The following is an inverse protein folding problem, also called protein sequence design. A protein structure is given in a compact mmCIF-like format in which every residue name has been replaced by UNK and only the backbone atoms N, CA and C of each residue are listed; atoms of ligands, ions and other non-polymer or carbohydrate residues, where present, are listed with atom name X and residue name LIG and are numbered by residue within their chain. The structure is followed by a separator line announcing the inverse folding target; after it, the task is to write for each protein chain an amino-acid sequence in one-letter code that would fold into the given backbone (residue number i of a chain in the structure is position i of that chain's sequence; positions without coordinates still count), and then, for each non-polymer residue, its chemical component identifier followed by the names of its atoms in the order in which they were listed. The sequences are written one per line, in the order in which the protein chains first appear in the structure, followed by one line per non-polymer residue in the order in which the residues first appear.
data_IF_062148355493
#
_entry.id   IF_062148355493
#
_cell.length_a   1.000
_cell.length_b   1.000
_cell.length_c   1.000
_cell.angle_alpha   90.00
_cell.angle_beta   90.00
_cell.angle_gamma   90.00
#
_symmetry.space_group_name_H-M   'P 1'
#
loop_
_entity.id
_entity.type
_entity.pdbx_description
1 polymer ?
#
# COMPACT_ATOMS: atom_id res chain seq x y z
N UNK A 1 -32.79 -42.20 14.07
CA UNK A 1 -31.39 -42.36 13.00
C UNK A 1 -31.18 -40.79 12.17
N UNK A 2 -30.82 -39.96 12.94
CA UNK A 2 -30.31 -38.30 12.16
C UNK A 2 -28.97 -38.77 11.74
N UNK A 3 -29.18 -38.82 10.60
CA UNK A 3 -27.50 -37.99 10.08
C UNK A 3 -27.14 -37.24 9.89
N UNK A 4 -25.97 -36.99 10.57
CA UNK A 4 -25.05 -35.48 10.93
C UNK A 4 -24.47 -35.39 9.37
N UNK A 5 -24.59 -33.85 8.44
CA UNK A 5 -23.81 -33.48 8.10
C UNK A 5 -22.77 -32.65 8.16
N UNK A 6 -21.62 -33.60 8.18
CA UNK A 6 -20.55 -32.60 8.22
C UNK A 6 -20.06 -31.84 7.23
N UNK A 7 -20.48 -30.94 6.68
CA UNK A 7 -19.46 -29.56 6.22
C UNK A 7 -18.09 -29.51 6.48
N UNK A 8 -16.97 -30.32 5.54
CA UNK A 8 -16.04 -29.63 5.83
C UNK A 8 -15.49 -28.54 5.15
N UNK A 9 -15.02 -27.28 6.26
CA UNK A 9 -14.58 -26.41 5.39
C UNK A 9 -13.11 -26.59 5.00
N UNK A 10 -12.94 -26.29 3.58
CA UNK A 10 -11.60 -26.38 3.01
C UNK A 10 -11.34 -25.37 3.34
N UNK A 11 -10.02 -24.94 4.05
CA UNK A 11 -9.09 -23.62 4.20
C UNK A 11 -8.70 -23.20 2.65
N UNK A 12 -9.54 -22.28 2.16
CA UNK A 12 -8.98 -21.70 0.71
C UNK A 12 -7.48 -20.85 1.73
N UNK A 13 -6.80 -21.02 0.58
CA UNK A 13 -5.61 -20.92 1.37
C UNK A 13 -5.12 -19.47 0.10
N UNK A 14 -5.36 -17.88 0.99
CA UNK A 14 -5.68 -16.42 -0.02
C UNK A 14 -4.17 -16.68 -0.22
N UNK A 15 -2.86 -17.05 0.03
CA UNK A 15 -1.94 -17.43 -0.52
C UNK A 15 -1.56 -16.99 -1.93
N UNK A 16 -2.48 -18.20 -2.71
CA UNK A 16 -2.30 -17.95 -4.21
C UNK A 16 -3.28 -17.44 -5.03
N UNK A 17 -3.84 -16.32 -4.09
CA UNK A 17 -4.74 -14.94 -5.72
C UNK A 17 -3.41 -13.56 -5.33
N UNK A 18 -2.60 -13.51 -4.82
CA UNK A 18 -1.95 -12.69 -4.87
C UNK A 18 -1.11 -12.73 -6.37
N UNK A 19 -0.81 -13.72 -6.24
CA UNK A 19 0.60 -14.06 -7.70
C UNK A 19 0.14 -14.13 -9.02
N UNK A 20 -1.35 -13.79 -9.27
CA UNK A 20 -2.28 -13.88 -10.32
C UNK A 20 -2.27 -12.41 -10.76
N UNK A 21 -1.75 -11.30 -10.01
CA UNK A 21 -2.47 -10.43 -10.49
C UNK A 21 -1.60 -9.13 -11.02
N UNK A 22 -0.20 -9.86 -11.21
CA UNK A 22 1.43 -9.19 -11.21
C UNK A 22 1.64 -10.08 -12.60
N UNK A 23 0.70 -10.65 -13.70
CA UNK A 23 1.20 -11.94 -14.45
C UNK A 23 0.84 -10.94 -16.17
N UNK A 24 0.62 -9.79 -16.16
CA UNK A 24 0.26 -9.18 -17.52
C UNK A 24 1.18 -7.69 -18.21
N UNK A 25 2.31 -7.78 -17.81
CA UNK A 25 3.16 -7.47 -18.85
C UNK A 25 4.81 -8.29 -18.54
N UNK A 26 4.40 -9.66 -18.53
CA UNK A 26 5.91 -10.54 -19.36
C UNK A 26 6.07 -10.37 -20.63
N UNK A 27 7.08 -9.32 -20.80
CA UNK A 27 7.50 -9.59 -22.23
C UNK A 27 8.25 -11.25 -22.08
N UNK A 28 7.63 -11.63 -23.11
CA UNK A 28 8.27 -12.69 -23.28
C UNK A 28 9.57 -13.09 -23.57
N UNK A 29 10.32 -12.97 -22.85
CA UNK A 29 11.68 -13.09 -22.97
C UNK A 29 12.05 -14.94 -23.34
N UNK A 30 11.79 -15.08 -24.10
CA UNK A 30 12.07 -16.31 -24.83
C UNK A 30 13.45 -16.99 -24.28
N UNK A 31 13.30 -18.11 -22.76
CA UNK A 31 14.95 -18.28 -22.85
C UNK A 31 14.75 -19.46 -23.53
N UNK A 32 15.83 -19.16 -24.62
CA UNK A 32 16.71 -20.07 -25.04
C UNK A 32 17.12 -21.09 -24.78
N UNK A 33 16.93 -22.03 -23.80
CA UNK A 33 17.35 -23.22 -23.18
C UNK A 33 17.69 -24.07 -24.35
N UNK A 34 19.14 -23.56 -24.79
CA UNK A 34 19.96 -24.51 -25.58
C UNK A 34 20.07 -25.75 -25.47
N UNK A 35 19.12 -26.97 -26.12
CA UNK A 35 19.13 -27.97 -25.77
C UNK A 35 20.28 -28.98 -24.78
N UNK A 36 19.94 -29.31 -23.91
CA UNK A 36 21.03 -30.02 -23.36
C UNK A 36 20.70 -31.64 -23.94
N UNK A 37 21.49 -31.38 -24.79
CA UNK A 37 21.72 -33.37 -24.99
C UNK A 37 21.84 -33.71 -23.94
N UNK A 38 21.71 -35.31 -23.78
CA UNK A 38 21.49 -36.31 -22.80
C UNK A 38 23.09 -36.78 -22.92
N UNK A 39 24.05 -36.02 -22.24
CA UNK A 39 25.14 -36.76 -22.41
C UNK A 39 25.69 -36.69 -20.95
N UNK A 40 26.17 -37.94 -20.41
CA UNK A 40 27.08 -38.51 -19.38
C UNK A 40 26.56 -37.40 -17.80
N UNK A 41 26.48 -38.14 -16.91
CA UNK A 41 25.92 -37.15 -15.74
C UNK A 41 27.57 -36.76 -15.09
N UNK A 42 27.71 -35.91 -15.62
CA UNK A 42 28.58 -35.09 -14.38
C UNK A 42 28.72 -34.79 -13.48
N UNK A 43 29.48 -34.92 -12.59
CA UNK A 43 29.34 -34.95 -10.62
C UNK A 43 29.08 -33.59 -10.40
N UNK A 44 27.63 -33.47 -10.19
CA UNK A 44 27.90 -31.81 -9.49
C UNK A 44 28.76 -31.45 -9.42
N UNK A 45 29.10 -30.02 -9.60
CA UNK A 45 30.51 -29.15 -8.97
C UNK A 45 30.39 -29.09 -7.82
N UNK A 46 31.64 -28.84 -7.09
CA UNK A 46 32.10 -28.87 -5.20
C UNK A 46 31.67 -28.18 -5.08
N UNK A 47 30.45 -28.35 -4.19
CA UNK A 47 30.26 -27.11 -2.95
C UNK A 47 31.28 -25.75 -2.79
N UNK A 48 30.71 -24.57 -2.85
CA UNK A 48 31.49 -23.94 -2.56
C UNK A 48 32.09 -23.57 -1.19
N UNK A 49 33.41 -23.13 -1.09
CA UNK A 49 34.40 -22.61 0.02
C UNK A 49 34.01 -21.46 0.19
N UNK A 50 33.04 -20.83 1.29
CA UNK A 50 32.85 -19.38 1.37
C UNK A 50 33.44 -19.41 2.71
N UNK A 51 34.26 -18.10 2.56
CA UNK A 51 35.07 -18.02 4.30
C UNK A 51 34.40 -17.61 5.26
N UNK A 52 34.41 -18.91 6.38
CA UNK A 52 33.94 -18.42 7.58
C UNK A 52 32.40 -18.93 7.68
N UNK A 53 31.64 -18.78 6.92
CA UNK A 53 30.13 -19.02 7.42
C UNK A 53 29.36 -19.45 6.05
N UNK A 54 28.64 -19.93 6.23
CA UNK A 54 27.44 -21.24 5.94
C UNK A 54 26.49 -20.42 4.92
N UNK A 55 26.48 -20.23 3.70
CA UNK A 55 26.09 -19.76 2.97
C UNK A 55 24.61 -20.80 2.66
N UNK A 56 23.27 -19.73 2.52
CA UNK A 56 21.63 -20.10 2.45
C UNK A 56 21.61 -20.90 1.19
N UNK A 57 21.17 -19.78 0.29
CA UNK A 57 21.05 -20.21 -0.90
C UNK A 57 21.25 -18.77 -1.83
N UNK A 58 21.64 -19.18 -2.73
CA UNK A 58 22.48 -18.28 -3.66
C UNK A 58 23.37 -18.91 -5.02
N UNK A 59 24.35 -17.99 -6.10
CA UNK A 59 25.24 -18.75 -6.37
C UNK A 59 26.93 -18.08 -6.57
N UNK A 60 27.56 -19.13 -6.80
CA UNK A 60 29.33 -19.20 -6.11
C UNK A 60 29.75 -18.76 -7.50
N UNK A 61 30.74 -17.89 -7.85
CA UNK A 61 31.79 -17.27 -8.73
C UNK A 61 33.10 -17.34 -8.29
N UNK A 62 33.27 -18.82 -9.01
CA UNK A 62 35.52 -18.81 -8.90
C UNK A 62 36.48 -17.56 -8.69
N UNK A 63 35.85 -16.28 -9.55
CA UNK A 63 37.17 -15.51 -9.64
C UNK A 63 36.85 -14.67 -9.14
N UNK A 64 35.25 -14.25 -8.30
CA UNK A 64 34.57 -12.79 -7.99
C UNK A 64 35.43 -11.83 -7.19
N UNK A 65 35.92 -12.41 -6.49
CA UNK A 65 37.30 -12.65 -5.20
C UNK A 65 39.04 -12.31 -5.38
N UNK A 66 39.17 -12.29 -6.51
CA UNK A 66 40.35 -12.50 -6.68
C UNK A 66 40.97 -13.45 -6.33
N UNK A 67 40.29 -15.61 -6.68
CA UNK A 67 40.89 -16.61 -6.22
C UNK A 67 39.82 -16.80 -5.31
N UNK A 68 39.49 -16.36 -4.44
CA UNK A 68 38.58 -16.88 -3.71
C UNK A 68 36.68 -17.14 -4.61
N UNK A 69 36.28 -18.01 -3.92
CA UNK A 69 34.65 -18.54 -4.80
C UNK A 69 34.11 -16.95 -3.59
N UNK A 70 33.56 -16.27 -5.27
CA UNK A 70 32.75 -15.19 -4.51
C UNK A 70 31.16 -15.95 -4.41
N UNK A 71 30.27 -15.55 -3.33
CA UNK A 71 29.14 -15.82 -3.34
C UNK A 71 28.17 -14.53 -3.48
N UNK A 72 26.93 -14.88 -3.92
CA UNK A 72 25.96 -13.95 -4.33
C UNK A 72 24.74 -14.54 -4.07
N UNK A 73 24.41 -14.11 -2.71
CA UNK A 73 23.46 -14.81 -2.09
C UNK A 73 22.99 -14.25 -0.88
N UNK A 74 21.81 -14.93 0.04
CA UNK A 74 21.92 -15.24 1.23
C UNK A 74 22.44 -16.25 2.46
N UNK A 75 22.56 -15.90 3.81
CA UNK A 75 23.52 -16.45 4.40
C UNK A 75 22.44 -16.54 5.68
N UNK A 76 22.21 -18.04 6.34
CA UNK A 76 21.88 -18.17 7.65
C UNK A 76 22.19 -17.03 9.08
N UNK A 77 21.41 -16.84 9.72
CA UNK A 77 21.16 -15.50 10.69
C UNK A 77 21.14 -16.35 11.94
N UNK A 78 22.10 -16.96 12.53
CA UNK A 78 21.88 -17.75 14.09
C UNK A 78 21.16 -19.21 13.81
N UNK A 79 20.00 -19.63 14.91
CA UNK A 79 20.09 -21.13 14.54
C UNK A 79 18.48 -21.10 14.91
N UNK A 80 17.71 -20.14 13.48
CA UNK A 80 16.25 -20.92 13.24
C UNK A 80 16.04 -20.77 11.55
N UNK A 81 16.95 -20.72 10.81
CA UNK A 81 17.39 -20.64 9.14
C UNK A 81 16.37 -19.62 9.11
N UNK A 82 16.35 -18.37 9.88
CA UNK A 82 16.41 -16.95 9.13
C UNK A 82 17.54 -16.84 7.61
N UNK A 83 17.43 -15.62 7.30
CA UNK A 83 18.35 -15.47 6.01
C UNK A 83 18.34 -13.96 5.59
N UNK A 84 19.86 -13.27 5.91
CA UNK A 84 20.10 -12.24 5.51
C UNK A 84 21.52 -11.97 4.45
N UNK A 85 21.04 -10.70 3.66
CA UNK A 85 22.33 -10.58 3.01
C UNK A 85 23.02 -9.33 3.30
N UNK A 86 24.56 -9.79 3.29
CA UNK A 86 25.60 -9.06 3.25
C UNK A 86 26.00 -7.37 2.33
N UNK A 87 26.13 -6.72 3.02
CA UNK A 87 26.05 -5.13 2.54
C UNK A 87 27.59 -4.71 2.49
N UNK A 88 28.23 -5.51 3.03
CA UNK A 88 29.79 -4.93 3.17
C UNK A 88 31.21 -5.93 2.42
N UNK A 89 30.95 -5.52 1.50
CA UNK A 89 31.98 -6.35 0.48
C UNK A 89 33.15 -6.95 1.04
N UNK A 90 33.53 -8.00 1.35
CA UNK A 90 35.12 -8.41 1.82
C UNK A 90 35.62 -8.46 3.19
N UNK A 91 34.57 -7.98 3.93
CA UNK A 91 34.62 -8.32 5.40
C UNK A 91 33.84 -9.76 5.60
N UNK A 92 34.27 -10.51 6.95
CA UNK A 92 33.70 -11.64 7.12
C UNK A 92 32.75 -11.96 7.89
N UNK A 93 31.40 -12.45 7.38
CA UNK A 93 30.03 -12.50 8.08
C UNK A 93 30.43 -13.95 9.35
N UNK A 94 29.82 -13.86 10.70
CA UNK A 94 29.59 -14.18 11.48
C UNK A 94 28.01 -14.95 12.08
N UNK A 95 27.66 -16.17 11.33
CA UNK A 95 26.25 -16.33 11.63
C UNK A 95 26.07 -16.20 13.12
N UNK A 96 26.51 -17.60 13.71
CA UNK A 96 26.09 -17.27 15.28
C UNK A 96 26.53 -15.89 15.73
N UNK A 97 27.21 -14.81 15.75
CA UNK A 97 26.93 -13.58 15.96
C UNK A 97 25.66 -12.81 16.13
N UNK A 98 24.78 -13.24 14.81
CA UNK A 98 23.73 -12.73 14.08
C UNK A 98 22.67 -12.74 15.01
N UNK A 99 22.75 -14.15 15.82
CA UNK A 99 21.66 -14.63 16.51
C UNK A 99 20.76 -13.89 17.43
N UNK A 100 22.48 -13.18 18.35
CA UNK A 100 22.07 -12.24 19.75
C UNK A 100 22.36 -10.66 19.40
N UNK A 101 22.06 -10.43 17.91
CA UNK A 101 22.32 -8.97 17.84
C UNK A 101 20.91 -8.60 18.15
N UNK A 102 20.94 -7.09 18.19
CA UNK A 102 20.13 -5.81 18.28
C UNK A 102 19.60 -5.82 16.97
N UNK A 103 18.75 -6.25 16.19
CA UNK A 103 17.99 -6.07 14.79
C UNK A 103 16.47 -4.82 15.04
N UNK A 104 16.87 -3.98 13.52
CA UNK A 104 16.59 -2.45 14.02
C UNK A 104 16.39 -2.24 12.36
N UNK A 105 14.75 -1.42 12.14
CA UNK A 105 14.55 -1.49 10.94
C UNK A 105 15.11 -0.14 10.24
N UNK A 106 15.23 -0.10 8.65
CA UNK A 106 15.90 0.77 8.63
C UNK A 106 14.82 2.15 8.47
N UNK A 107 15.60 3.08 9.01
CA UNK A 107 14.63 4.60 8.42
C UNK A 107 13.16 3.99 6.95
N UNK A 108 12.82 5.08 6.98
CA UNK A 108 11.50 4.76 5.56
C UNK A 108 12.17 6.08 5.16
N UNK A 109 12.56 5.84 3.62
CA UNK A 109 13.45 6.26 2.63
C UNK A 109 13.38 5.68 1.09
N UNK A 110 12.96 6.28 0.37
CA UNK A 110 12.43 5.45 -1.12
C UNK A 110 13.82 4.24 -1.34
N UNK A 111 15.13 4.43 -0.51
CA UNK A 111 15.69 3.59 -0.87
C UNK A 111 15.50 2.34 -0.11
N UNK A 112 15.36 2.52 1.12
CA UNK A 112 15.23 1.82 2.43
C UNK A 112 13.80 0.25 1.94
N UNK A 113 12.71 1.13 1.32
CA UNK A 113 11.79 0.85 0.76
C UNK A 113 11.58 -0.36 -0.05
N UNK A 114 12.43 0.34 -1.45
CA UNK A 114 12.87 -0.72 -2.69
C UNK A 114 13.69 -1.96 -2.15
N UNK A 115 14.93 -1.77 -1.28
CA UNK A 115 15.58 -2.95 -0.96
C UNK A 115 14.10 -3.65 0.02
N UNK A 116 13.93 -3.17 1.23
CA UNK A 116 12.82 -3.89 1.61
C UNK A 116 11.81 -4.72 1.12
N UNK A 117 11.40 -4.03 0.19
CA UNK A 117 10.62 -5.44 -0.60
C UNK A 117 11.47 -5.93 -1.88
N UNK A 118 12.94 -5.56 -2.07
CA UNK A 118 13.47 -6.66 -2.82
C UNK A 118 13.60 -8.17 -1.60
N UNK A 119 13.90 -7.70 -0.74
CA UNK A 119 14.15 -9.22 0.29
C UNK A 119 13.19 -9.50 0.35
N UNK A 120 11.85 -9.17 0.82
CA UNK A 120 10.71 -10.19 0.74
C UNK A 120 10.11 -10.80 0.09
N UNK A 121 10.82 -10.12 -1.29
CA UNK A 121 9.92 -11.04 -2.46
C UNK A 121 11.13 -12.20 -2.63
N UNK A 122 12.38 -12.26 -2.24
CA UNK A 122 13.97 -13.04 -1.92
C UNK A 122 13.46 -14.35 -0.96
N UNK A 123 12.74 -13.38 0.11
CA UNK A 123 12.78 -14.77 0.97
C UNK A 123 11.54 -15.29 1.39
N UNK A 124 10.50 -15.11 0.49
CA UNK A 124 9.13 -15.70 0.62
C UNK A 124 9.14 -17.37 0.77
N UNK A 125 9.96 -17.66 0.62
CA UNK A 125 10.22 -19.36 0.77
C UNK A 125 11.69 -19.82 0.82
N UNK A 126 12.05 -19.78 2.09
CA UNK A 126 13.33 -20.37 2.34
C UNK A 126 13.55 -21.93 2.32
N UNK A 127 12.29 -22.52 2.41
CA UNK A 127 12.82 -23.86 1.95
C UNK A 127 12.74 -24.62 0.42
N UNK A 128 12.32 -23.84 -0.16
CA UNK A 128 12.19 -24.47 -1.37
C UNK A 128 11.27 -25.68 -1.65
N UNK A 129 10.89 -26.04 -0.70
CA UNK A 129 9.92 -27.63 -0.75
C UNK A 129 8.81 -27.75 -1.64
N UNK A 130 8.81 -28.57 -2.10
CA UNK A 130 7.71 -28.77 -3.26
C UNK A 130 7.49 -27.80 -4.54
N UNK A 131 8.69 -26.62 -4.85
CA UNK A 131 9.24 -26.08 -6.10
C UNK A 131 9.59 -27.16 -7.20
N UNK A 132 9.46 -26.74 -8.32
CA UNK A 132 9.77 -27.26 -9.33
C UNK A 132 11.07 -27.25 -9.31
N UNK A 133 12.05 -27.82 -10.78
CA UNK A 133 13.29 -26.99 -10.76
C UNK A 133 13.50 -25.44 -11.32
N UNK A 134 12.82 -25.32 -12.37
CA UNK A 134 12.44 -24.07 -12.86
C UNK A 134 12.25 -23.06 -11.82
N UNK A 135 11.27 -23.32 -10.28
CA UNK A 135 10.80 -22.36 -9.64
C UNK A 135 12.25 -22.88 -8.89
N UNK A 136 13.13 -23.35 -8.44
CA UNK A 136 14.29 -23.31 -7.57
C UNK A 136 15.56 -22.25 -8.36
N UNK A 137 15.41 -22.91 -9.75
CA UNK A 137 16.37 -22.07 -10.38
C UNK A 137 16.36 -20.52 -10.55
N UNK A 138 14.62 -19.89 -10.75
CA UNK A 138 14.63 -18.36 -10.76
C UNK A 138 14.75 -17.99 -8.81
N UNK A 139 14.70 -18.80 -8.16
CA UNK A 139 14.24 -18.37 -6.44
C UNK A 139 16.12 -18.27 -6.34
N UNK A 140 16.83 -18.71 -7.00
CA UNK A 140 18.34 -19.16 -6.94
C UNK A 140 18.51 -17.90 -7.14
N UNK A 141 18.37 -17.28 -8.37
CA UNK A 141 18.88 -16.45 -9.32
C UNK A 141 18.25 -14.68 -8.74
N UNK A 142 17.35 -15.08 -8.10
CA UNK A 142 16.66 -14.19 -7.20
C UNK A 142 17.15 -12.94 -6.48
N UNK A 143 17.41 -14.40 -5.61
CA UNK A 143 18.40 -14.55 -4.23
C UNK A 143 20.22 -13.56 -4.40
N UNK A 144 20.43 -13.68 -5.44
CA UNK A 144 21.40 -13.44 -5.76
C UNK A 144 21.72 -12.45 -6.54
N UNK A 145 20.64 -11.80 -6.98
CA UNK A 145 20.28 -10.43 -7.89
C UNK A 145 20.06 -9.72 -6.42
N UNK A 146 18.98 -10.12 -5.62
CA UNK A 146 19.03 -9.36 -3.99
C UNK A 146 20.20 -8.79 -3.80
N UNK A 147 21.05 -9.63 -3.71
CA UNK A 147 22.59 -9.76 -3.00
C UNK A 147 23.24 -8.52 -3.67
N UNK A 148 23.16 -8.96 -5.39
CA UNK A 148 24.00 -7.27 -5.75
C UNK A 148 23.01 -6.04 -5.48
N UNK A 149 21.69 -5.98 -5.09
CA UNK A 149 21.22 -4.77 -4.80
C UNK A 149 21.88 -4.43 -3.56
N UNK A 150 21.56 -5.28 -3.06
CA UNK A 150 22.10 -4.74 -1.32
C UNK A 150 23.22 -4.33 -1.15
N UNK A 151 24.28 -4.86 -2.01
CA UNK A 151 25.36 -4.33 -1.99
C UNK A 151 25.60 -2.98 -2.86
N UNK A 152 25.09 -2.97 -4.12
CA UNK A 152 25.00 -1.48 -4.86
C UNK A 152 24.36 -0.70 -4.05
N UNK A 153 23.32 -0.77 -3.27
CA UNK A 153 22.82 0.37 -2.52
C UNK A 153 22.94 0.34 -1.04
N UNK A 154 23.49 0.00 -0.15
CA UNK A 154 23.56 -0.31 1.01
C UNK A 154 25.38 -0.35 1.67
N UNK A 155 26.31 -0.87 0.71
CA UNK A 155 27.55 -1.02 0.49
C UNK A 155 28.49 0.54 0.78
N UNK A 156 29.09 0.57 2.17
CA UNK A 156 29.75 2.43 2.49
C UNK A 156 31.34 1.99 2.53
N UNK A 157 31.82 0.61 1.85
CA UNK A 157 32.98 0.59 2.20
C UNK A 157 33.88 0.70 0.89
N UNK A 158 34.76 1.73 0.40
CA UNK A 158 35.13 1.84 -0.28
C UNK A 158 36.46 1.08 -1.15
N UNK A 159 36.13 1.23 -2.12
CA UNK A 159 36.79 0.21 -3.25
C UNK A 159 36.31 -1.35 -3.72
N UNK A 160 35.95 -2.16 -2.56
CA UNK A 160 36.13 -3.49 -2.98
C UNK A 160 34.67 -3.92 -3.66
N UNK A 161 33.83 -3.35 -3.50
CA UNK A 161 32.51 -3.84 -4.03
C UNK A 161 32.51 -3.15 -5.42
N UNK A 162 33.06 -1.98 -5.36
CA UNK A 162 33.06 -1.72 -6.97
C UNK A 162 34.05 -2.22 -7.61
N UNK A 163 35.14 -2.73 -6.98
CA UNK A 163 35.79 -3.91 -8.16
C UNK A 163 35.39 -4.95 -8.44
N UNK A 164 35.04 -5.39 -7.34
CA UNK A 164 33.75 -6.78 -7.71
C UNK A 164 33.04 -6.09 -8.91
N UNK A 165 32.10 -5.30 -8.88
CA UNK A 165 31.09 -4.97 -9.26
C UNK A 165 31.67 -4.75 -11.25
N UNK A 166 32.87 -3.85 -11.08
CA UNK A 166 33.50 -3.56 -12.59
C UNK A 166 33.76 -5.04 -13.49
N UNK A 167 34.28 -6.08 -12.44
CA UNK A 167 34.64 -7.39 -12.74
C UNK A 167 33.30 -8.14 -13.74
N UNK A 168 32.37 -7.93 -12.19
CA UNK A 168 30.92 -8.50 -12.94
C UNK A 168 30.48 -7.88 -14.08
N UNK A 169 31.05 -6.88 -14.75
CA UNK A 169 30.23 -6.23 -15.97
C UNK A 169 31.10 -6.16 -17.30
N UNK A 170 32.31 -6.65 -16.85
CA UNK A 170 33.33 -7.19 -17.96
C UNK A 170 33.32 -8.47 -18.02
N UNK A 171 32.80 -9.57 -17.29
CA UNK A 171 33.04 -10.83 -17.65
C UNK A 171 31.70 -11.67 -17.44
N UNK A 172 30.63 -11.00 -18.10
CA UNK A 172 28.88 -11.25 -18.39
C UNK A 172 28.86 -12.99 -18.53
N UNK A 173 29.89 -13.46 -19.38
CA UNK A 173 29.38 -14.67 -19.63
C UNK A 173 30.03 -16.07 -19.11
N UNK A 174 31.03 -15.04 -17.85
CA UNK A 174 31.22 -16.38 -16.50
C UNK A 174 29.77 -17.07 -15.97
N UNK A 175 30.09 -18.37 -15.76
CA UNK A 175 29.20 -19.34 -15.10
C UNK A 175 29.72 -19.70 -14.07
N UNK A 176 28.57 -19.50 -12.81
CA UNK A 176 28.70 -19.35 -11.24
C UNK A 176 28.01 -20.72 -11.22
N UNK A 177 28.07 -21.20 -9.80
CA UNK A 177 27.17 -22.22 -9.40
C UNK A 177 26.12 -22.25 -8.92
N UNK A 178 24.76 -22.81 -8.69
CA UNK A 178 23.64 -22.12 -7.89
C UNK A 178 23.44 -23.43 -6.56
N UNK A 179 23.62 -22.84 -5.51
CA UNK A 179 23.16 -23.93 -4.27
C UNK A 179 22.14 -23.68 -3.46
N UNK A 180 21.58 -24.79 -2.96
CA UNK A 180 20.28 -24.32 -2.28
C UNK A 180 20.83 -25.18 -0.67
N UNK A 181 21.19 -24.73 0.37
CA UNK A 181 21.24 -25.31 1.72
C UNK A 181 20.25 -24.76 2.19
N UNK A 182 20.13 -26.38 2.97
CA UNK A 182 19.08 -26.79 4.06
C UNK A 182 19.32 -26.14 5.92
N UNK A 183 18.74 -25.68 6.17
CA UNK A 183 19.23 -25.73 7.92
C UNK A 183 18.23 -27.57 8.39
N UNK A 184 19.15 -27.91 9.48
CA UNK A 184 19.10 -29.04 9.57
C UNK A 184 18.41 -29.19 10.97
N UNK A 185 18.52 -28.03 11.74
CA UNK A 185 17.81 -27.22 13.22
C UNK A 185 19.00 -27.14 13.97
N UNK A 186 20.14 -27.80 13.77
CA UNK A 186 21.59 -27.71 14.45
C UNK A 186 22.69 -26.78 13.46
N UNK A 187 22.50 -26.69 12.20
CA UNK A 187 23.62 -26.22 11.61
C UNK A 187 23.28 -26.22 10.12
N UNK A 188 23.52 -25.71 8.67
CA UNK A 188 23.98 -26.40 7.38
C UNK A 188 23.75 -27.45 7.54
N UNK A 189 22.73 -28.63 6.27
CA UNK A 189 22.50 -30.36 6.46
C UNK A 189 23.29 -30.20 5.04
N UNK A 190 23.43 -29.59 4.66
CA UNK A 190 23.75 -30.02 2.80
C UNK A 190 23.34 -29.35 1.86
N UNK A 191 24.43 -28.96 1.43
CA UNK A 191 24.21 -28.09 -0.32
C UNK A 191 23.49 -29.04 -1.24
N UNK A 192 22.61 -28.54 -1.91
CA UNK A 192 21.60 -29.21 -3.49
C UNK A 192 22.28 -28.03 -4.35
N UNK A 193 22.86 -28.75 -5.44
CA UNK A 193 22.94 -27.82 -6.77
C UNK A 193 22.11 -28.19 -7.33
N UNK A 194 21.59 -26.85 -7.85
CA UNK A 194 20.48 -25.99 -8.22
C UNK A 194 20.79 -26.33 -9.74
N UNK A 195 21.64 -25.68 -10.49
CA UNK A 195 22.16 -25.41 -11.63
C UNK A 195 23.30 -24.22 -11.90
N UNK A 196 23.58 -23.82 -13.34
CA UNK A 196 24.41 -22.79 -13.56
C UNK A 196 23.93 -21.38 -14.00
N UNK A 197 24.33 -20.28 -13.91
CA UNK A 197 24.11 -19.25 -14.30
C UNK A 197 25.00 -18.64 -14.21
N UNK A 198 25.04 -17.42 -15.60
CA UNK A 198 26.04 -16.59 -15.70
C UNK A 198 25.80 -15.24 -14.80
N UNK A 199 26.96 -14.23 -14.72
CA UNK A 199 26.86 -13.18 -14.42
C UNK A 199 25.92 -12.44 -14.97
N UNK A 200 25.98 -12.28 -16.35
CA UNK A 200 25.22 -11.80 -17.23
C UNK A 200 23.53 -12.21 -16.56
N UNK A 201 23.42 -13.04 -16.46
CA UNK A 201 21.65 -12.96 -16.00
C UNK A 201 20.98 -12.66 -14.69
N UNK A 202 22.52 -12.92 -13.49
CA UNK A 202 22.37 -12.31 -12.38
C UNK A 202 22.18 -10.68 -12.42
N UNK A 203 23.04 -10.20 -13.05
CA UNK A 203 23.17 -8.46 -13.27
C UNK A 203 21.83 -7.80 -13.59
N UNK A 204 21.05 -8.56 -15.12
CA UNK A 204 20.08 -8.45 -15.42
C UNK A 204 18.73 -8.85 -14.66
N UNK A 205 18.72 -9.98 -13.93
CA UNK A 205 18.03 -9.79 -12.93
C UNK A 205 17.50 -9.10 -12.22
N UNK A 206 19.15 -8.53 -11.14
CA UNK A 206 18.78 -6.90 -10.22
C UNK A 206 18.51 -5.74 -11.20
N UNK A 207 19.09 -5.29 -12.10
CA UNK A 207 18.36 -4.44 -12.66
C UNK A 207 16.69 -4.89 -13.06
N UNK A 208 16.38 -5.29 -13.47
CA UNK A 208 14.66 -5.84 -13.27
C UNK A 208 14.17 -5.82 -11.91
N UNK A 209 14.74 -6.61 -10.92
CA UNK A 209 13.84 -6.30 -9.68
C UNK A 209 14.05 -4.57 -9.28
N UNK A 210 14.94 -4.27 -9.22
CA UNK A 210 15.22 -2.53 -8.63
C UNK A 210 14.28 -1.89 -9.24
N UNK A 211 14.09 -2.17 -10.78
CA UNK A 211 13.07 -1.66 -11.69
C UNK A 211 11.08 -1.73 -11.06
N UNK A 212 11.42 -2.77 -10.60
CA UNK A 212 10.55 -3.31 -10.65
C UNK A 212 10.01 -2.72 -8.82
N UNK A 213 11.32 -2.89 -8.16
CA UNK A 213 10.46 -2.05 -6.75
C UNK A 213 10.50 -0.46 -6.88
N UNK A 214 10.28 0.05 -7.53
CA UNK A 214 10.10 1.63 -7.48
C UNK A 214 8.55 1.86 -7.70
N UNK A 215 7.48 0.72 -7.78
CA UNK A 215 6.34 1.22 -7.49
C UNK A 215 6.00 0.98 -5.83
N UNK A 216 7.27 0.21 -5.30
CA UNK A 216 6.83 0.02 -3.63
C UNK A 216 7.13 0.81 -2.43
N UNK A 217 7.57 1.94 -2.70
CA UNK A 217 8.00 2.99 -1.91
C UNK A 217 6.90 3.26 -1.22
N UNK A 218 7.13 4.28 -0.94
CA UNK A 218 5.55 5.39 0.56
C UNK A 218 4.87 6.29 -0.95
N UNK A 219 3.56 6.14 -1.07
CA UNK A 219 2.66 6.71 -1.77
C UNK A 219 1.98 7.93 -1.09
N UNK A 220 1.13 8.89 -1.65
CA UNK A 220 0.70 9.86 -1.23
C UNK A 220 -0.95 9.77 -1.31
N UNK A 221 -1.57 10.32 -0.09
CA UNK A 221 -2.43 10.50 -0.04
C UNK A 221 -3.41 11.63 -0.83
N UNK A 222 -4.16 12.21 -1.40
CA UNK A 222 -4.62 13.80 -1.78
C UNK A 222 -4.92 14.31 -0.39
N UNK A 223 -4.96 15.67 -0.93
CA UNK A 223 -5.85 16.71 0.00
C UNK A 223 -7.01 16.14 -0.31
N UNK A 224 -7.83 16.01 1.36
CA UNK A 224 -9.60 15.79 1.10
C UNK A 224 -10.31 17.16 0.75
N UNK A 225 -11.22 16.60 -0.08
CA UNK A 225 -11.79 17.67 -0.58
C UNK A 225 -13.82 17.10 -0.22
N UNK A 226 -14.69 18.33 -0.60
CA UNK A 226 -16.19 17.91 -0.64
C UNK A 226 -16.43 18.41 -1.69
N UNK A 227 -17.78 17.94 -1.64
CA UNK A 227 -19.00 18.78 -2.59
C UNK A 227 -20.58 18.14 -2.10
N UNK A 228 -21.22 19.54 -2.31
CA UNK A 228 -22.05 19.43 -1.91
C UNK A 228 -23.59 18.37 -2.58
N UNK A 229 -24.59 18.14 -1.40
CA UNK A 229 -25.59 17.57 -2.41
C UNK A 229 -27.11 18.73 -2.24
N UNK A 230 -27.24 19.24 -0.95
CA UNK A 230 -28.27 20.40 -1.15
C UNK A 230 -27.51 21.56 -0.10
N UNK A 231 -27.53 22.44 0.15
CA UNK A 231 -27.64 23.84 0.55
C UNK A 231 -26.37 23.78 1.56
N UNK A 232 -25.14 23.27 1.44
CA UNK A 232 -24.01 22.63 2.22
C UNK A 232 -24.75 22.11 3.36
N UNK A 233 -26.05 21.58 3.76
CA UNK A 233 -26.12 20.97 4.79
C UNK A 233 -25.62 19.40 4.67
N UNK A 234 -26.76 18.71 3.21
CA UNK A 234 -25.46 17.53 3.08
C UNK A 234 -24.16 17.52 1.86
N UNK A 235 -23.19 16.93 2.56
CA UNK A 235 -22.01 17.07 2.13
C UNK A 235 -21.88 15.47 1.37
N UNK A 236 -21.05 15.70 0.62
CA UNK A 236 -19.70 14.20 0.29
C UNK A 236 -18.57 14.58 0.35
N UNK A 237 -17.64 13.47 0.75
CA UNK A 237 -16.32 13.56 0.68
C UNK A 237 -15.52 13.10 -0.56
N UNK A 238 -14.60 14.04 -1.23
CA UNK A 238 -14.23 13.98 -2.54
C UNK A 238 -12.50 13.02 -2.02
N UNK A 239 -12.16 13.33 -3.24
CA UNK A 239 -10.35 13.16 -3.40
C UNK A 239 -10.02 12.09 -2.50
N UNK A 240 -10.42 11.05 -1.91
CA UNK A 240 -10.06 10.41 -0.89
C UNK A 240 -9.48 9.18 -1.76
N UNK A 241 -8.40 9.63 -2.40
CA UNK A 241 -7.57 8.04 -3.07
C UNK A 241 -6.00 8.02 -2.38
N UNK A 242 -5.57 7.11 -2.93
CA UNK A 242 -4.06 6.95 -2.47
C UNK A 242 -3.44 6.11 -4.11
N UNK A 243 -2.08 7.24 -3.93
CA UNK A 243 -1.34 6.30 -5.36
C UNK A 243 -0.29 6.38 -4.64
N UNK A 244 0.91 4.86 -5.30
CA UNK A 244 2.29 5.01 -5.26
C UNK A 244 2.42 5.50 -6.24
N UNK A 245 3.88 5.77 -5.78
CA UNK A 245 4.98 6.49 -6.43
C UNK A 245 5.17 6.80 -7.98
N UNK A 246 4.84 5.66 -8.72
CA UNK A 246 4.57 5.67 -10.48
C UNK A 246 3.34 6.72 -10.75
N UNK A 247 2.14 7.12 -9.20
CA UNK A 247 1.58 7.51 -9.65
C UNK A 247 -0.36 6.95 -9.96
N UNK A 248 0.05 5.47 -9.91
CA UNK A 248 -0.95 3.99 -9.29
C UNK A 248 -2.09 4.64 -8.17
N UNK A 249 -2.76 4.46 -8.87
CA UNK A 249 -4.56 4.17 -7.53
C UNK A 249 -3.99 2.82 -6.83
N UNK A 250 -3.37 2.82 -5.52
CA UNK A 250 -4.00 1.51 -4.97
C UNK A 250 -4.86 1.44 -3.91
N UNK A 251 -5.14 0.72 -3.36
CA UNK A 251 -5.78 0.49 -2.12
C UNK A 251 -5.16 0.29 -1.13
N UNK A 252 -5.15 1.16 0.04
CA UNK A 252 -4.87 1.62 1.07
C UNK A 252 -5.68 1.36 2.35
N UNK A 253 -5.38 1.38 3.68
CA UNK A 253 -6.52 1.24 4.67
C UNK A 253 -5.85 2.51 5.24
N UNK A 254 -7.48 3.54 5.30
CA UNK A 254 -8.24 4.73 5.21
C UNK A 254 -9.25 5.11 6.81
N UNK A 255 -9.17 5.91 7.39
CA UNK A 255 -10.23 6.24 8.46
C UNK A 255 -10.05 7.91 7.53
N UNK A 256 -11.56 7.98 8.01
CA UNK A 256 -11.97 9.85 7.56
C UNK A 256 -12.89 9.85 8.54
N UNK A 257 -12.11 11.71 9.25
CA UNK A 257 -12.83 11.72 10.14
C UNK A 257 -13.50 12.54 10.61
N UNK A 258 -14.79 13.16 10.73
CA UNK A 258 -15.24 14.47 10.80
C UNK A 258 -14.89 15.06 11.92
N UNK A 259 -14.94 15.99 11.51
CA UNK A 259 -14.85 17.15 12.89
C UNK A 259 -15.82 18.01 13.39
N UNK A 260 -16.13 18.23 14.86
CA UNK A 260 -17.37 18.87 15.48
C UNK A 260 -18.34 18.91 13.89
N UNK A 261 -19.77 18.72 14.35
CA UNK A 261 -20.63 20.05 13.50
C UNK A 261 -20.77 19.60 12.33
N UNK A 262 -20.52 17.99 12.39
CA UNK A 262 -21.13 17.23 11.15
C UNK A 262 -21.05 15.86 11.46
N UNK A 263 -21.48 15.13 10.92
CA UNK A 263 -21.82 13.26 11.04
C UNK A 263 -22.23 12.48 9.74
N UNK A 264 -21.44 11.43 9.74
CA UNK A 264 -21.28 10.20 8.00
C UNK A 264 -23.01 10.19 8.32
N UNK A 265 -23.67 10.23 7.50
CA UNK A 265 -25.30 9.38 7.25
C UNK A 265 -25.32 7.83 7.61
N UNK A 266 -26.10 7.26 7.68
CA UNK A 266 -26.37 5.88 8.04
C UNK A 266 -25.63 5.34 7.03
N UNK A 267 -25.90 5.49 5.65
CA UNK A 267 -25.59 5.11 4.42
C UNK A 267 -24.06 4.57 4.05
N UNK A 268 -23.49 5.62 4.54
CA UNK A 268 -21.97 5.39 4.84
C UNK A 268 -21.37 4.49 5.07
N UNK A 269 -22.37 3.85 6.32
CA UNK A 269 -21.72 2.46 6.63
C UNK A 269 -22.02 0.81 5.33
N UNK A 270 -21.04 0.52 5.40
CA UNK A 270 -20.84 -0.71 4.36
C UNK A 270 -20.19 0.02 2.65
N UNK A 271 -20.58 1.16 2.78
CA UNK A 271 -19.79 1.94 0.96
C UNK A 271 -18.40 1.74 1.60
N UNK A 272 -17.86 1.10 0.39
CA UNK A 272 -16.81 0.39 -0.02
C UNK A 272 -15.99 -0.46 0.90
N UNK A 273 -16.86 -1.27 1.90
CA UNK A 273 -16.22 -2.31 2.23
C UNK A 273 -16.27 -1.93 4.05
N UNK A 274 -16.09 -0.27 3.91
CA UNK A 274 -15.81 0.22 5.48
C UNK A 274 -16.77 0.34 6.52
N UNK A 275 -16.95 0.85 7.62
CA UNK A 275 -17.38 0.67 8.89
C UNK A 275 -17.76 2.00 9.59
N UNK A 276 -18.79 2.55 10.11
CA UNK A 276 -18.96 3.53 11.07
C UNK A 276 -18.66 3.46 12.70
N UNK A 277 -18.33 4.51 13.02
CA UNK A 277 -18.19 4.73 14.05
C UNK A 277 -19.34 4.35 15.10
N UNK A 278 -19.62 4.16 16.28
CA UNK A 278 -20.80 4.16 17.23
C UNK A 278 -21.59 5.71 16.71
N UNK A 279 -20.82 6.87 16.99
CA UNK A 279 -20.98 8.38 16.90
C UNK A 279 -21.20 8.67 15.48
N UNK A 280 -20.71 8.08 14.73
CA UNK A 280 -21.19 8.72 13.37
C UNK A 280 -20.06 9.45 12.88
N UNK A 281 -19.14 9.65 13.87
CA UNK A 281 -17.87 11.15 13.05
C UNK A 281 -16.65 10.12 12.31
N UNK A 282 -16.29 8.99 12.39
CA UNK A 282 -15.48 8.29 11.89
C UNK A 282 -15.93 6.86 10.95
N UNK A 283 -15.27 6.73 10.04
CA UNK A 283 -15.25 5.92 9.00
C UNK A 283 -14.27 5.22 8.19
N UNK A 284 -14.23 3.99 8.83
CA UNK A 284 -12.65 2.86 8.61
C UNK A 284 -13.09 1.92 7.19
N UNK A 285 -12.06 1.91 5.83
CA UNK A 285 -12.08 1.44 5.38
C UNK A 285 -10.68 1.37 4.14
N UNK A 286 -10.80 0.90 2.54
CA UNK A 286 -9.71 1.22 2.15
C UNK A 286 -10.35 2.00 0.94
N UNK A 287 -9.09 2.55 0.40
CA UNK A 287 -9.26 3.69 -0.81
C UNK A 287 -9.65 2.29 -2.10
N UNK A 288 -10.08 3.21 -3.15
CA UNK A 288 -10.43 1.76 -4.63
C UNK A 288 -9.38 2.74 -5.51
N UNK A 289 -9.24 1.31 -6.20
CA UNK A 289 -8.23 1.71 -7.92
C UNK A 289 -9.05 2.46 -8.84
N UNK A 290 -9.97 1.99 -8.79
CA UNK A 290 -11.39 2.07 -9.92
C UNK A 290 -12.17 3.76 -9.52
N UNK A 291 -11.83 4.69 -8.96
CA UNK A 291 -12.99 5.50 -8.72
C UNK A 291 -11.87 7.04 -9.44
N UNK A 292 -10.72 6.63 -9.37
CA UNK A 292 -10.00 8.03 -9.67
C UNK A 292 -9.88 9.08 -8.90
N UNK A 293 -9.73 10.41 -9.59
CA UNK A 293 -9.15 11.44 -8.92
C UNK A 293 -10.41 11.47 -7.95
N UNK A 294 -12.02 11.23 -8.12
CA UNK A 294 -12.98 11.34 -6.95
C UNK A 294 -13.01 10.76 -5.89
N UNK A 295 -12.11 9.57 -5.59
CA UNK A 295 -12.48 8.70 -4.72
C UNK A 295 -13.20 8.52 -3.99
N UNK A 296 -13.06 7.60 -2.59
CA UNK A 296 -14.24 7.47 -2.08
C UNK A 296 -15.12 8.75 -1.87
N UNK A 297 -16.46 8.57 -1.83
CA UNK A 297 -17.77 9.18 -1.53
C UNK A 297 -18.46 9.28 -0.85
N UNK A 298 -17.95 9.35 0.63
CA UNK A 298 -19.01 8.57 1.78
C UNK A 298 -19.99 10.46 2.56
N UNK A 299 -21.19 10.52 2.19
CA UNK A 299 -22.25 11.52 2.51
C UNK A 299 -22.04 11.22 3.96
N UNK A 300 -22.27 12.44 4.10
CA UNK A 300 -22.42 13.31 5.98
C UNK A 300 -23.33 14.01 5.80
N UNK A 301 -23.51 14.68 6.99
CA UNK A 301 -24.67 15.91 7.07
C UNK A 301 -24.04 16.87 8.30
N UNK A 302 -24.55 17.96 7.85
CA UNK A 302 -23.78 19.01 8.89
C UNK A 302 -24.73 19.13 10.40
N UNK A 303 -24.41 19.15 10.88
CA UNK A 303 -25.22 19.38 12.51
C UNK A 303 -25.32 20.76 13.20
N UNK A 304 -24.82 21.23 12.61
CA UNK A 304 -24.55 22.87 13.59
C UNK A 304 -24.13 23.67 12.09
N UNK A 305 -24.04 25.02 12.25
CA UNK A 305 -23.83 26.20 11.10
C UNK A 305 -22.46 26.32 11.54
N UNK A 306 -21.31 26.93 10.37
CA UNK A 306 -20.28 27.10 10.50
C UNK A 306 -19.72 26.57 9.91
N UNK A 307 -17.71 26.30 10.04
CA UNK A 307 -17.01 26.21 9.18
C UNK A 307 -16.51 24.25 9.49
N UNK A 308 -16.64 23.47 8.68
CA UNK A 308 -16.39 22.09 8.74
C UNK A 308 -15.33 22.11 8.45
N UNK A 309 -14.62 21.14 8.67
CA UNK A 309 -13.17 20.40 8.21
C UNK A 309 -13.50 18.44 8.57
N UNK A 310 -12.56 17.51 7.95
CA UNK A 310 -12.79 16.39 8.11
C UNK A 310 -10.68 16.01 8.01
N UNK A 311 -10.36 14.93 8.62
CA UNK A 311 -9.13 14.41 8.62
C UNK A 311 -8.98 13.09 7.78
N UNK A 312 -8.24 13.00 7.10
CA UNK A 312 -8.12 11.54 6.46
C UNK A 312 -6.83 10.79 6.68
N UNK A 313 -6.96 10.26 7.61
CA UNK A 313 -5.42 9.23 7.98
C UNK A 313 -5.28 7.67 6.71
N UNK A 314 -4.95 7.66 6.15
CA UNK A 314 -3.69 6.63 5.20
C UNK A 314 -2.92 5.76 5.97
N UNK A 315 -3.05 4.57 6.09
CA UNK A 315 -2.21 3.67 6.47
C UNK A 315 -1.49 3.15 5.56
N UNK A 316 -0.37 3.54 5.51
CA UNK A 316 0.66 3.65 4.38
C UNK A 316 1.29 2.26 5.23
N UNK A 317 1.64 0.80 4.05
CA UNK A 317 2.31 -0.43 4.84
C UNK A 317 3.55 -0.08 3.82
N UNK A 318 4.74 0.53 4.38
CA UNK A 318 6.11 0.23 3.65
C UNK A 318 6.77 -0.73 4.79
N UNK A 319 7.86 -1.49 3.76
CA UNK A 319 8.69 -2.39 3.80
C UNK A 319 10.02 -1.36 3.88
N UNK A 320 10.76 -1.84 4.78
CA UNK A 320 11.98 -1.59 5.21
C UNK A 320 12.61 -3.18 5.42
N UNK A 321 13.97 -2.98 5.16
CA UNK A 321 15.01 -3.96 5.91
C UNK A 321 15.42 -3.42 7.35
N UNK A 322 15.76 -4.90 7.77
CA UNK A 322 16.31 -4.62 9.03
C UNK A 322 17.93 -4.74 9.02
N UNK A 323 18.36 -4.08 10.29
CA UNK A 323 20.01 -4.27 10.05
C UNK A 323 20.96 -4.72 11.63
N UNK A 324 21.70 -5.09 11.98
CA UNK A 324 22.06 -4.86 13.22
C UNK A 324 22.56 -3.71 13.62
N UNK A 325 22.68 -3.50 14.55
CA UNK A 325 23.29 -1.90 14.97
C UNK A 325 24.65 -2.26 15.70
N UNK A 326 24.98 -3.35 16.02
CA UNK A 326 27.05 -3.37 16.20
C UNK A 326 27.21 -4.60 15.85
N UNK A 327 27.54 -4.68 14.75
CA UNK A 327 28.15 -5.99 14.19
C UNK A 327 29.68 -6.25 14.56
N UNK A 328 30.60 -5.49 15.50
CA UNK A 328 31.99 -5.56 16.10
C UNK A 328 32.76 -6.22 14.84
N UNK A 329 32.90 -5.67 13.93
CA UNK A 329 33.99 -5.48 12.74
C UNK A 329 33.31 -7.15 12.00
N UNK A 330 32.33 -7.33 12.15
CA UNK A 330 31.77 -8.30 11.15
C UNK A 330 31.14 -7.41 9.80
N UNK A 331 30.28 -8.32 9.09
CA UNK A 331 29.70 -7.47 7.90
C UNK A 331 28.25 -7.32 8.30
N UNK A 332 27.83 -6.28 7.96
CA UNK A 332 26.24 -5.50 8.20
C UNK A 332 25.77 -7.14 7.77
N UNK A 333 24.27 -6.41 7.98
CA UNK A 333 23.57 -7.74 6.83
C UNK A 333 22.10 -7.36 7.19
N UNK A 334 21.54 -7.22 5.70
CA UNK A 334 20.29 -6.87 5.31
C UNK A 334 19.22 -8.26 5.70
N UNK A 335 18.30 -7.97 6.48
CA UNK A 335 17.22 -8.83 6.55
C UNK A 335 15.77 -8.02 5.92
N UNK A 336 15.18 -9.03 5.25
CA UNK A 336 13.45 -8.78 5.16
C UNK A 336 12.99 -8.14 6.78
N UNK A 337 12.47 -7.07 6.70
CA UNK A 337 11.70 -6.95 8.34
C UNK A 337 9.94 -6.82 7.57
N UNK A 338 9.43 -7.08 8.84
CA UNK A 338 7.97 -7.04 8.88
C UNK A 338 7.70 -5.17 8.41
N UNK A 339 6.77 -5.71 7.70
CA UNK A 339 5.90 -4.00 7.15
C UNK A 339 5.57 -3.60 8.14
N UNK A 340 5.91 -2.24 8.39
CA UNK A 340 5.26 -1.61 9.18
C UNK A 340 4.34 0.07 8.88
N UNK A 341 3.10 -0.18 9.44
CA UNK A 341 2.33 1.18 9.21
C UNK A 341 2.84 2.55 9.36
N UNK A 342 3.01 3.65 8.36
CA UNK A 342 3.51 4.85 8.37
C UNK A 342 2.10 5.78 8.08
N UNK A 343 1.55 6.04 9.29
CA UNK A 343 0.16 6.46 8.92
C UNK A 343 0.55 8.24 7.99
N UNK A 344 -0.30 8.69 7.13
CA UNK A 344 -0.04 9.75 6.32
C UNK A 344 -1.80 10.53 6.90
N UNK A 345 -1.46 11.60 7.46
CA UNK A 345 -3.25 12.63 7.81
C UNK A 345 -2.92 13.74 6.91
N UNK A 346 -3.93 13.97 6.04
CA UNK A 346 -4.21 15.04 5.65
C UNK A 346 -5.73 15.48 6.37
N UNK A 347 -5.80 17.17 6.10
CA UNK A 347 -6.97 17.74 6.68
C UNK A 347 -7.12 18.44 5.51
N UNK A 348 -8.65 18.41 5.23
CA UNK A 348 -8.95 19.13 4.44
C UNK A 348 -9.15 20.99 4.79
N UNK A 349 -9.29 21.34 3.47
CA UNK A 349 -9.19 22.79 3.69
C UNK A 349 -11.09 23.16 4.57
N UNK A 350 -11.18 24.08 5.24
CA UNK A 350 -12.34 24.53 5.56
C UNK A 350 -13.52 24.86 4.83
N UNK A 351 -14.74 24.15 5.04
CA UNK A 351 -15.67 24.28 4.09
C UNK A 351 -17.24 25.03 5.06
N UNK A 352 -17.55 25.55 4.36
CA UNK A 352 -18.61 26.08 5.22
C UNK A 352 -20.31 24.87 4.95
N UNK A 353 -20.24 25.07 6.35
CA UNK A 353 -21.73 24.33 6.96
C UNK A 353 -23.13 24.43 7.39
N UNK A 354 -24.18 24.36 6.68
CA UNK A 354 -25.33 24.72 7.21
C UNK A 354 -26.21 24.30 7.72
N UNK A 355 -26.87 24.29 9.01
CA UNK A 355 -27.65 23.06 9.23
C UNK A 355 -29.24 24.07 9.59
N UNK A 356 -29.23 25.21 9.67
CA UNK A 356 -30.32 26.05 10.14
C UNK A 356 -30.63 26.81 8.92
N UNK A 357 -32.01 27.23 8.30
CA UNK A 357 -32.26 28.17 7.13
C UNK A 357 -32.75 29.47 7.79
N UNK A 358 -33.10 30.14 7.44
CA UNK A 358 -34.34 31.28 7.32
C UNK A 358 -35.38 31.11 6.67
N UNK A 359 -36.48 30.95 6.36
CA UNK A 359 -37.33 30.68 5.80
C UNK A 359 -37.98 31.84 6.11
N UNK A 360 -38.50 32.60 4.79
CA UNK A 360 -38.92 33.78 4.37
C UNK A 360 -40.27 33.94 3.72
N UNK A 361 -41.62 34.43 3.93
CA UNK A 361 -42.99 34.26 3.30
C UNK A 361 -43.16 36.06 2.81
N UNK A 362 -43.39 35.59 1.96
CA UNK A 362 -44.09 37.02 1.27
C UNK A 362 -45.58 36.86 0.66
N UNK A 363 -46.41 37.72 0.75
CA UNK A 363 -47.49 37.36 0.45
C UNK A 363 -48.44 38.25 -0.45
N UNK A 364 -49.01 38.55 -1.06
CA UNK A 364 -49.81 39.07 -1.95
C UNK A 364 -51.51 38.75 -2.33
N UNK A 365 -52.00 40.10 -2.02
CA UNK A 365 -53.17 39.59 -1.66
C UNK A 365 -54.30 39.59 -3.65
N UNK A 366 -54.41 38.30 -3.85
CA UNK A 366 -55.04 38.08 -5.01
C UNK A 366 -56.47 38.69 -5.34
N UNK A 367 -56.99 38.95 -4.22
CA UNK A 367 -58.44 39.58 -4.20
C UNK A 367 -58.24 41.39 -3.50
N UNK A 368 -58.23 42.25 -4.24
CA UNK A 368 -58.17 43.50 -3.66
C UNK A 368 -59.55 44.11 -3.55
N UNK A 369 -60.90 43.74 -3.98
CA UNK A 369 -62.27 44.12 -3.47
C UNK A 369 -62.66 42.74 -3.33
N UNK A 370 -63.48 42.70 -2.04
CA UNK A 370 -64.39 41.48 -1.35
C UNK A 370 -65.61 42.66 -1.35
N UNK A 371 -66.41 41.82 -1.72
CA UNK A 371 -68.30 41.74 -1.20
C UNK A 371 -68.36 41.14 0.05
N UNK A 372 -69.12 41.65 0.74
CA UNK A 372 -69.76 40.78 2.05
C UNK A 372 -70.02 39.42 1.58
N UNK A 373 -69.87 38.62 2.51
CA UNK A 373 -69.74 37.46 2.32
C UNK A 373 -68.42 36.38 1.59
N UNK A 374 -67.36 37.29 0.60
CA UNK A 374 -66.87 36.80 -0.15
C UNK A 374 -65.71 36.20 0.83
N UNK A 375 -64.75 35.45 0.32
CA UNK A 375 -63.70 34.88 0.75
C UNK A 375 -62.28 35.14 0.43
N UNK A 376 -61.48 36.08 0.82
CA UNK A 376 -60.10 36.60 0.82
C UNK A 376 -58.73 35.71 0.69
N UNK A 377 -58.55 35.19 -1.05
CA UNK A 377 -57.44 34.79 -1.26
C UNK A 377 -55.90 35.47 -1.46
N UNK A 378 -55.04 34.99 -0.72
CA UNK A 378 -53.55 35.49 -0.55
C UNK A 378 -52.82 34.49 -1.50
N UNK A 379 -51.39 34.85 -2.29
CA UNK A 379 -50.83 34.21 -2.72
C UNK A 379 -49.45 34.11 -2.25
N UNK A 380 -49.48 33.08 -1.26
CA UNK A 380 -47.97 32.83 -0.34
C UNK A 380 -47.04 32.11 -1.30
N UNK A 381 -45.56 33.51 -1.59
CA UNK A 381 -44.69 32.93 -2.32
C UNK A 381 -43.71 32.65 -0.56
N UNK A 382 -42.78 31.14 -0.78
CA UNK A 382 -41.67 30.90 0.65
C UNK A 382 -40.98 30.91 -0.20
N UNK A 383 -39.30 31.54 0.37
CA UNK A 383 -38.49 30.81 -0.16
C UNK A 383 -37.38 30.88 0.98
N UNK A 384 -36.17 30.52 0.93
CA UNK A 384 -35.17 30.55 1.55
C UNK A 384 -33.84 31.53 1.78
N UNK A 385 -34.08 32.53 2.94
CA UNK A 385 -33.09 33.77 2.74
C UNK A 385 -31.98 33.20 3.61
N UNK A 386 -30.67 33.97 3.24
CA UNK A 386 -29.48 33.68 3.52
C UNK A 386 -28.57 32.46 3.61
N UNK A 387 -29.08 32.04 2.61
CA UNK A 387 -28.19 30.69 2.22
C UNK A 387 -27.24 30.67 1.39
N UNK A 388 -25.76 29.72 1.80
CA UNK A 388 -24.91 30.20 1.56
C UNK A 388 -24.48 28.76 0.36
N UNK A 389 -24.27 29.66 -0.89
CA UNK A 389 -24.13 29.06 -1.98
C UNK A 389 -23.31 27.45 -1.92
N UNK A 390 -23.59 26.25 -2.25
CA UNK A 390 -23.03 25.08 -2.71
C UNK A 390 -22.96 24.44 -3.79
N UNK A 391 -22.15 24.04 -4.06
CA UNK A 391 -21.83 23.35 -5.22
C UNK A 391 -22.24 21.46 -5.27
N UNK A 392 -23.29 21.28 -5.73
CA UNK A 392 -23.47 19.40 -5.36
C UNK A 392 -22.39 18.66 -5.98
N UNK A 393 -23.31 17.45 -5.77
CA UNK A 393 -22.10 16.31 -6.60
C UNK A 393 -22.22 16.31 -7.66
N UNK A 394 -23.22 17.14 -8.50
CA UNK A 394 -23.07 16.93 -10.07
C UNK A 394 -22.10 18.05 -10.46
N UNK A 395 -21.71 18.70 -9.77
CA UNK A 395 -20.89 20.10 -10.16
C UNK A 395 -21.69 21.54 -10.26
N UNK A 396 -22.98 21.34 -10.21
CA UNK A 396 -23.97 22.35 -9.88
C UNK A 396 -24.09 23.05 -8.78
N UNK A 397 -24.40 24.48 -8.88
CA UNK A 397 -24.58 25.14 -7.66
C UNK A 397 -26.04 25.33 -7.42
N UNK A 398 -26.86 24.81 -6.12
CA UNK A 398 -27.65 24.87 -5.54
C UNK A 398 -28.23 25.66 -4.30
N UNK A 399 -29.03 26.50 -4.43
CA UNK A 399 -29.54 27.42 -3.35
C UNK A 399 -31.41 26.81 -3.36
N UNK A 400 -31.13 25.57 -2.90
CA UNK A 400 -32.71 25.20 -2.86
C UNK A 400 -32.90 24.53 -1.46
N UNK A 401 -34.36 24.34 -0.58
CA UNK A 401 -34.47 23.85 0.23
C UNK A 401 -34.20 22.69 0.10
N UNK A 402 -33.36 22.12 1.50
CA UNK A 402 -33.70 20.78 2.02
C UNK A 402 -34.83 20.17 2.03
N UNK A 403 -35.08 18.95 1.12
CA UNK A 403 -35.99 18.26 0.78
C UNK A 403 -36.99 17.56 2.07
N UNK A 404 -35.59 17.73 3.47
CA UNK A 404 -36.47 16.98 4.67
C UNK A 404 -36.85 18.37 5.45
N UNK A 405 -37.01 19.54 5.16
CA UNK A 405 -37.52 20.48 6.19
C UNK A 405 -38.83 21.16 5.67
N UNK A 406 -39.19 21.66 6.52
CA UNK A 406 -40.55 21.59 6.88
C UNK A 406 -40.79 23.42 7.35
N UNK A 407 -41.19 23.95 6.64
CA UNK A 407 -41.67 25.38 7.38
C UNK A 407 -43.20 25.18 7.46
N UNK A 408 -43.13 25.88 8.74
CA UNK A 408 -44.98 26.43 9.09
C UNK A 408 -44.89 27.80 9.38
N UNK A 409 -45.90 28.47 8.24
CA UNK A 409 -46.35 29.65 8.39
C UNK A 409 -47.37 30.04 8.74
N UNK A 410 -47.43 31.12 9.94
CA UNK A 410 -49.16 31.37 10.53
C UNK A 410 -49.28 32.59 10.04
N UNK A 411 -50.47 32.60 9.48
CA UNK A 411 -51.23 33.66 8.80
C UNK A 411 -52.15 34.49 9.95
N UNK A 412 -51.80 35.71 10.26
CA UNK A 412 -52.92 36.36 11.02
C UNK A 412 -53.63 37.67 10.59
N UNK A 413 -54.89 37.63 10.10
CA UNK A 413 -55.55 38.86 9.59
C UNK A 413 -55.77 39.71 10.80
N UNK A 414 -55.02 40.84 10.38
CA UNK A 414 -55.64 42.35 11.56
C UNK A 414 -57.03 42.61 11.05
N UNK A 415 -58.03 43.01 12.00
CA UNK A 415 -59.47 43.85 11.93
C UNK A 415 -58.70 44.81 10.77
N UNK A 416 -59.78 45.38 9.75
CA UNK A 416 -59.77 46.55 8.50
C UNK A 416 -59.73 47.78 10.36
N UNK A 417 -58.69 49.18 9.52
CA UNK A 417 -58.87 50.47 10.82
C UNK A 417 -60.08 50.80 10.65
N UNK A 418 -60.66 51.00 12.12
CA UNK A 418 -61.89 51.64 11.89
C UNK A 418 -62.02 52.92 11.39
N UNK A 419 -62.54 53.16 10.52
CA UNK A 419 -62.39 54.61 10.01
C UNK A 419 -62.73 55.98 11.06
N UNK A 420 -62.02 56.52 11.55
CA UNK A 420 -62.89 57.75 12.31
C UNK A 420 -63.88 58.37 11.89
N UNK A 421 -65.00 58.60 13.08
CA UNK A 421 -66.37 58.95 13.03
C UNK A 421 -66.08 60.47 12.61
#
# INVERSE_FOLDING_TARGET
MKERNEVAFKHFNFKRLAHAAVAVVAATATLALGGVTAGTAMADPPKPHVNGDAPANGIAFDNLEGGYDGWLGGFFLGNKGEQGYCFDWGLPAAIMAYATMNWVPAANSDQANRVGWILRQADTDTSMIGFTHEQKMQNTLDRAAAAVIVHDQLDKTVGKWQQARQYMNTHRSEVGHGWQELWSGVGPGGGQYIGDFTIGQVLDRADELWAQSAGHVAGTGAVPDKSYKDAQRHLTTRNIWYKDANGAYVSTKVTVKLHEGARFDAAANGMYGGTLSADGMTWTGSTQTNLGDAGLQLPFTATRDGDGRYDTTFENVVYTYQYPTNPNGYQRMAKWGAGHSDPETKTSQAFKMQWTFQPQASTEATTHKLEVGGTPTDKVTSSVGDLISGTGADGTTHNTWNGDTKATFKATSSPPPTSPS
#
